data_IF_127294271592
#
_entry.id   IF_127294271592
#
_cell.length_a   1.000
_cell.length_b   1.000
_cell.length_c   1.000
_cell.angle_alpha   90.00
_cell.angle_beta   90.00
_cell.angle_gamma   90.00
#
_symmetry.space_group_name_H-M   'P 1'
#
loop_
_entity.id
_entity.type
_entity.pdbx_description
1 polymer ?
#
# COMPACT_ATOMS: atom_id res chain seq x y z
N UNK A 1 -22.57 1.43 23.84
CA UNK A 1 -22.69 1.31 21.97
C UNK A 1 -21.92 1.17 21.48
N UNK A 2 -21.67 0.09 20.52
CA UNK A 2 -21.09 -0.95 19.65
C UNK A 2 -19.62 -0.21 20.00
N UNK A 3 -18.42 -1.64 20.21
CA UNK A 3 -18.36 -3.06 20.33
C UNK A 3 -17.60 -3.83 19.55
N UNK A 4 -16.52 -3.61 21.03
CA UNK A 4 -15.49 -4.87 20.85
C UNK A 4 -16.12 -6.34 20.92
N UNK A 5 -15.52 -7.44 20.26
CA UNK A 5 -15.21 -8.64 20.92
C UNK A 5 -14.58 -9.19 19.77
N UNK A 6 -14.07 -10.47 19.65
CA UNK A 6 -13.35 -10.91 21.20
C UNK A 6 -11.62 -11.31 21.19
N UNK A 7 -11.34 -11.19 22.11
CA UNK A 7 -9.90 -12.35 22.34
C UNK A 7 -10.43 -13.33 22.56
N UNK A 8 -10.25 -14.73 21.94
CA UNK A 8 -9.65 -16.06 22.56
C UNK A 8 -8.80 -17.00 21.61
N UNK A 9 -8.98 -18.23 21.78
CA UNK A 9 -8.31 -19.33 21.20
C UNK A 9 -7.30 -19.81 20.42
N UNK A 10 -6.12 -19.34 21.39
CA UNK A 10 -5.33 -20.69 21.04
C UNK A 10 -5.73 -22.29 21.83
N UNK A 11 -6.03 -22.96 21.38
CA UNK A 11 -5.11 -23.75 21.36
C UNK A 11 -4.62 -24.95 19.93
N UNK A 12 -3.49 -26.31 20.04
CA UNK A 12 -3.40 -27.15 19.37
C UNK A 12 -3.11 -27.23 18.23
N UNK A 13 -1.99 -28.12 17.39
CA UNK A 13 -0.93 -28.59 16.90
C UNK A 13 -2.10 -29.91 16.87
N UNK A 14 -2.40 -30.34 15.60
CA UNK A 14 -1.52 -32.25 14.99
C UNK A 14 -0.27 -32.56 13.95
N UNK A 15 -0.04 -33.05 13.88
CA UNK A 15 1.00 -33.58 13.11
C UNK A 15 0.39 -34.55 11.82
N UNK A 16 0.78 -34.08 10.93
CA UNK A 16 1.04 -35.02 10.44
C UNK A 16 1.72 -35.06 8.53
N UNK A 17 2.45 -35.96 8.31
CA UNK A 17 3.42 -35.15 7.23
C UNK A 17 2.51 -36.02 5.94
N UNK A 18 3.26 -35.57 4.47
CA UNK A 18 3.43 -36.05 3.62
C UNK A 18 3.45 -35.28 2.48
N UNK A 19 4.71 -35.49 1.36
CA UNK A 19 5.06 -35.31 -0.17
C UNK A 19 3.77 -35.16 -1.04
N UNK A 20 4.23 -34.17 -1.72
CA UNK A 20 3.77 -33.61 -2.79
C UNK A 20 4.06 -32.28 -3.68
N UNK A 21 4.95 -32.08 -4.14
CA UNK A 21 4.97 -30.70 -5.56
C UNK A 21 4.23 -31.48 -7.33
N UNK A 22 3.73 -31.21 -7.56
CA UNK A 22 4.16 -29.49 -7.95
C UNK A 22 2.57 -28.70 -8.68
N UNK A 23 2.15 -27.55 -8.83
CA UNK A 23 1.93 -27.54 -10.17
C UNK A 23 0.75 -26.72 -10.73
N UNK A 24 0.51 -25.16 -10.77
CA UNK A 24 -0.65 -24.83 -11.40
C UNK A 24 -0.27 -23.25 -11.96
N UNK A 25 0.85 -23.03 -12.53
CA UNK A 25 0.80 -22.32 -14.27
C UNK A 25 -0.02 -21.06 -13.97
N UNK A 26 1.05 -20.01 -14.17
CA UNK A 26 0.91 -19.01 -15.18
C UNK A 26 0.78 -18.86 -16.15
N UNK A 27 -0.32 -17.19 -17.13
CA UNK A 27 0.30 -17.25 -17.85
C UNK A 27 0.28 -15.57 -17.97
N UNK A 28 1.41 -15.69 -18.48
CA UNK A 28 1.89 -14.41 -19.38
C UNK A 28 3.11 -13.38 -18.81
N UNK A 29 4.04 -13.25 -18.83
CA UNK A 29 5.57 -12.42 -19.15
C UNK A 29 6.01 -12.23 -20.38
N UNK A 30 6.23 -11.50 -20.44
CA UNK A 30 6.90 -10.05 -20.47
C UNK A 30 7.33 -9.10 -21.53
N UNK A 31 7.53 -7.86 -21.82
CA UNK A 31 9.13 -7.75 -21.38
C UNK A 31 9.71 -6.74 -20.45
N UNK A 32 10.47 -6.97 -19.41
CA UNK A 32 11.83 -6.63 -19.16
C UNK A 32 12.70 -5.34 -19.64
N UNK A 33 12.97 -4.85 -18.81
CA UNK A 33 13.65 -3.94 -19.03
C UNK A 33 13.31 -2.54 -17.92
N UNK A 34 12.24 -2.41 -17.11
CA UNK A 34 12.32 -1.45 -16.22
C UNK A 34 11.76 -1.52 -14.78
N UNK A 35 11.65 -3.00 -15.15
CA UNK A 35 11.21 -3.47 -14.10
C UNK A 35 12.15 -4.62 -12.68
N UNK A 36 13.17 -3.35 -12.62
CA UNK A 36 13.77 -4.33 -11.57
C UNK A 36 14.06 -3.93 -10.08
N UNK A 37 12.36 -3.33 -9.45
CA UNK A 37 12.59 -3.17 -8.53
C UNK A 37 10.85 -2.91 -7.64
N UNK A 38 10.43 -3.14 -8.73
CA UNK A 38 8.77 -3.26 -8.28
C UNK A 38 8.20 -4.27 -7.37
N UNK A 39 8.62 -4.13 -6.24
CA UNK A 39 8.26 -5.04 -4.87
C UNK A 39 6.58 -5.55 -5.32
N UNK A 40 6.60 -6.90 -5.09
CA UNK A 40 5.32 -7.58 -5.08
C UNK A 40 5.45 -8.23 -3.73
N UNK A 41 3.79 -8.14 -3.14
CA UNK A 41 3.40 -8.10 -1.80
C UNK A 41 2.50 -9.41 -1.91
N UNK A 42 2.89 -10.39 -1.97
CA UNK A 42 1.61 -11.47 -1.71
C UNK A 42 0.28 -11.08 -0.35
N UNK A 43 -1.16 -11.21 -0.85
CA UNK A 43 -2.07 -11.17 0.27
C UNK A 43 -2.82 -12.40 0.23
N UNK A 44 -3.10 -13.03 1.27
CA UNK A 44 -4.04 -14.11 1.30
C UNK A 44 -5.98 -13.52 1.60
N UNK A 45 -6.34 -13.83 0.77
CA UNK A 45 -8.15 -13.33 0.67
C UNK A 45 -8.60 -14.37 0.68
N UNK A 46 -9.58 -15.20 1.69
CA UNK A 46 -10.34 -15.95 1.58
C UNK A 46 -9.41 -17.37 0.99
N UNK A 47 -8.54 -17.68 1.36
CA UNK A 47 -7.64 -19.07 1.19
C UNK A 47 -6.89 -18.56 -0.44
N UNK A 48 -7.25 -17.46 -1.17
CA UNK A 48 -6.97 -17.11 -2.51
C UNK A 48 -5.53 -15.96 -1.99
N UNK A 49 -4.32 -16.67 -1.72
CA UNK A 49 -2.85 -16.11 -2.61
C UNK A 49 -2.96 -15.18 -3.64
N UNK A 50 -3.09 -13.51 -3.58
CA UNK A 50 -3.26 -12.58 -4.76
C UNK A 50 -1.84 -11.87 -4.28
N UNK A 51 -1.27 -11.45 -5.60
CA UNK A 51 -0.27 -11.30 -5.92
C UNK A 51 -0.34 -9.78 -6.06
N UNK A 52 -0.09 -8.39 -5.36
CA UNK A 52 -0.49 -6.98 -5.67
C UNK A 52 0.78 -6.38 -5.74
N UNK A 53 1.20 -5.55 -7.14
CA UNK A 53 2.66 -5.10 -7.56
C UNK A 53 1.99 -3.68 -6.63
N UNK A 54 3.36 -3.19 -5.84
CA UNK A 54 3.84 -1.89 -5.41
C UNK A 54 2.98 -0.96 -6.13
N UNK A 55 3.43 -0.93 -7.21
CA UNK A 55 3.02 0.34 -8.50
C UNK A 55 1.56 0.15 -8.32
N UNK A 56 0.74 -0.97 -8.17
CA UNK A 56 -0.96 -1.03 -8.51
C UNK A 56 -1.48 -0.41 -6.70
N UNK A 57 -0.51 0.09 -6.20
CA UNK A 57 -0.75 0.41 -4.82
C UNK A 57 -0.87 1.78 -4.96
N UNK A 58 -2.03 2.78 -4.84
CA UNK A 58 -2.56 4.38 -4.88
C UNK A 58 -2.35 4.26 -3.04
N UNK A 59 -2.81 3.84 -2.55
CA UNK A 59 -2.56 4.25 -1.00
C UNK A 59 -2.96 3.12 -0.11
N UNK A 60 -2.14 3.08 1.32
CA UNK A 60 -1.95 2.25 2.14
C UNK A 60 -2.52 2.94 3.71
N UNK A 61 -3.77 2.54 4.28
CA UNK A 61 -4.28 2.55 5.65
C UNK A 61 -4.04 1.42 6.59
N UNK A 62 -3.30 2.50 7.60
CA UNK A 62 -3.24 1.42 8.86
C UNK A 62 -5.09 0.81 9.71
N UNK A 63 -4.62 -0.08 9.87
CA UNK A 63 -5.81 -0.99 10.49
C UNK A 63 -5.35 -1.37 11.55
N UNK A 64 -4.85 -1.19 13.07
CA UNK A 64 -4.09 -1.76 13.99
C UNK A 64 -2.87 -2.33 13.23
N UNK A 65 -2.77 -3.21 13.69
CA UNK A 65 -1.77 -4.64 13.43
C UNK A 65 -1.53 -4.83 11.77
N UNK A 66 -2.82 -4.46 11.15
CA UNK A 66 -2.70 -4.46 9.31
C UNK A 66 -2.36 -3.28 8.82
N UNK A 67 -2.28 -3.10 7.41
CA UNK A 67 -2.14 -2.26 6.02
C UNK A 67 -3.36 -2.65 5.56
N UNK A 68 -4.71 -2.11 5.37
CA UNK A 68 -5.15 -1.76 4.35
C UNK A 68 -4.51 -1.46 2.85
N UNK A 69 -4.04 -2.19 2.00
CA UNK A 69 -3.70 -1.51 0.57
C UNK A 69 -4.82 -1.10 -0.35
N UNK A 70 -4.76 -0.28 -0.96
CA UNK A 70 -5.80 0.62 -1.67
C UNK A 70 -5.60 0.06 -3.47
N UNK A 71 -5.96 -0.69 -3.97
CA UNK A 71 -5.70 -0.42 -5.56
C UNK A 71 -6.43 -0.01 -6.73
N UNK A 72 -6.52 -0.08 -7.71
CA UNK A 72 -7.56 0.16 -8.87
C UNK A 72 -8.81 -1.54 -8.71
N UNK A 73 -7.90 -2.20 -8.41
CA UNK A 73 -8.74 -3.62 -8.39
C UNK A 73 -9.78 -3.66 -6.70
N UNK A 74 -9.64 -2.87 -5.82
CA UNK A 74 -9.92 -2.88 -4.64
C UNK A 74 -8.99 -2.85 -3.35
N UNK A 75 -9.76 -3.04 -2.26
CA UNK A 75 -9.32 -2.88 -1.18
C UNK A 75 -8.36 -4.63 -0.66
N UNK A 76 -7.06 -4.52 -0.10
CA UNK A 76 -6.16 -6.01 0.47
C UNK A 76 -6.07 -5.90 1.93
N UNK A 77 -6.25 -6.39 2.52
CA UNK A 77 -5.39 -6.73 3.79
C UNK A 77 -4.56 -7.42 4.05
N UNK A 78 -3.44 -6.39 4.97
CA UNK A 78 -2.08 -6.76 4.89
C UNK A 78 -1.30 -7.05 6.07
N UNK A 79 -0.80 -7.93 7.08
CA UNK A 79 -0.71 -7.99 8.07
C UNK A 79 1.03 -7.30 8.25
N UNK A 80 1.18 -6.37 7.65
CA UNK A 80 2.68 -5.63 7.60
C UNK A 80 2.02 -4.25 7.92
N UNK A 81 2.94 -3.52 9.29
CA UNK A 81 2.80 -2.11 9.95
C UNK A 81 3.18 -1.33 8.85
N UNK A 82 2.17 0.03 8.88
CA UNK A 82 2.59 0.68 7.77
C UNK A 82 3.67 1.50 7.82
N UNK A 83 4.70 1.53 8.85
CA UNK A 83 5.89 1.69 9.21
C UNK A 83 6.68 1.08 8.06
N UNK A 84 6.92 -0.69 8.06
CA UNK A 84 7.76 -1.17 7.47
C UNK A 84 7.29 -1.58 6.32
N UNK A 85 6.05 -0.92 5.78
CA UNK A 85 6.08 -0.19 4.11
C UNK A 85 6.07 1.10 3.77
N UNK A 86 5.92 2.38 4.89
CA UNK A 86 6.66 3.39 4.92
C UNK A 86 7.91 3.50 4.00
N UNK A 87 9.05 2.23 5.27
CA UNK A 87 10.29 2.03 5.25
C UNK A 87 10.40 1.62 3.68
N UNK A 88 9.98 0.51 3.06
CA UNK A 88 10.29 -0.46 2.18
C UNK A 88 10.36 0.31 0.91
N UNK A 89 8.98 1.33 0.85
CA UNK A 89 8.58 1.53 -0.87
C UNK A 89 9.05 3.09 -0.76
N UNK A 90 9.73 4.44 0.35
CA UNK A 90 10.37 5.40 0.38
C UNK A 90 10.96 5.51 -0.80
N UNK A 91 11.64 4.60 -1.34
CA UNK A 91 12.28 4.72 -2.90
C UNK A 91 11.69 4.78 -3.96
N UNK A 92 10.63 4.36 -3.49
CA UNK A 92 9.65 3.91 -4.81
C UNK A 92 8.44 5.59 -4.93
N UNK A 93 8.70 6.26 -4.14
CA UNK A 93 7.77 7.36 -3.67
C UNK A 93 6.80 7.45 -3.27
N UNK A 94 6.91 6.32 -2.57
CA UNK A 94 5.63 6.62 -0.99
C UNK A 94 5.95 7.57 -0.33
N UNK A 95 4.79 8.40 0.33
CA UNK A 95 5.14 9.19 1.12
C UNK A 95 3.66 9.53 2.23
N UNK A 96 3.93 9.20 3.82
CA UNK A 96 3.02 9.34 4.92
C UNK A 96 2.43 10.42 5.27
N UNK A 97 1.16 11.22 4.40
CA UNK A 97 0.35 12.24 4.47
C UNK A 97 -0.22 11.99 5.86
N UNK A 98 -0.74 11.07 6.54
CA UNK A 98 -0.97 10.95 7.57
C UNK A 98 -0.83 9.52 8.73
N UNK A 99 -0.90 10.02 10.19
CA UNK A 99 -0.26 9.16 10.89
C UNK A 99 -0.82 7.32 10.46
N UNK A 100 -2.10 7.70 10.10
CA UNK A 100 -2.74 6.53 9.43
C UNK A 100 -2.42 6.07 7.74
N UNK A 101 -1.87 6.71 7.36
CA UNK A 101 -2.01 7.15 5.88
C UNK A 101 -0.75 7.16 5.26
N UNK A 102 -0.49 6.34 4.03
CA UNK A 102 0.53 6.14 3.27
C UNK A 102 0.18 6.41 1.42
N UNK A 103 0.86 6.97 0.95
CA UNK A 103 0.48 7.71 -0.29
C UNK A 103 1.47 7.58 -1.63
N UNK A 104 1.15 6.64 -2.64
CA UNK A 104 2.10 6.64 -3.68
C UNK A 104 2.07 8.48 -4.70
N UNK A 105 2.81 9.03 -4.50
CA UNK A 105 2.90 9.91 -5.32
C UNK A 105 2.59 10.20 -7.32
N UNK A 106 2.94 9.06 -7.32
CA UNK A 106 2.57 8.46 -8.87
C UNK A 106 1.07 8.73 -9.23
N UNK A 107 0.24 8.41 -7.80
CA UNK A 107 -1.06 8.32 -7.85
C UNK A 107 -1.80 9.42 -7.63
N UNK A 108 -1.00 10.79 -7.40
CA UNK A 108 -1.98 11.78 -6.83
C UNK A 108 -2.20 12.77 -8.04
N UNK A 109 -3.39 13.13 -7.90
CA UNK A 109 -3.77 14.02 -9.40
C UNK A 109 -3.48 15.38 -8.88
N UNK A 110 -4.28 15.49 -7.51
CA UNK A 110 -4.09 17.37 -6.94
C UNK A 110 -3.77 17.19 -5.76
N UNK A 111 -3.13 18.79 -5.77
CA UNK A 111 -3.04 18.53 -3.92
C UNK A 111 -4.27 19.99 -3.43
N UNK A 112 -4.88 19.82 -2.93
CA UNK A 112 -5.92 20.62 -2.42
C UNK A 112 -5.71 21.25 -1.29
N UNK A 113 -5.76 22.49 -1.07
CA UNK A 113 -5.14 23.24 0.38
C UNK A 113 -6.57 24.20 0.71
N UNK A 114 -7.25 24.07 1.41
CA UNK A 114 -8.91 25.09 2.01
C UNK A 114 -8.46 25.18 4.02
N UNK A 115 -8.88 26.40 4.03
CA UNK A 115 -8.55 26.75 5.34
C UNK A 115 -7.47 26.31 6.16
N UNK A 116 -6.47 26.60 5.67
CA UNK A 116 -5.06 25.89 6.05
C UNK A 116 -5.19 24.20 6.67
N UNK A 117 -5.86 23.58 5.66
CA UNK A 117 -5.79 21.85 5.77
C UNK A 117 -5.53 22.21 4.47
N UNK A 118 -4.61 20.74 4.01
CA UNK A 118 -3.97 19.97 3.03
C UNK A 118 -4.87 18.85 2.77
N UNK A 119 -5.22 18.18 1.44
CA UNK A 119 -5.74 17.26 1.08
C UNK A 119 -4.97 16.73 -0.17
N UNK A 120 -5.26 15.57 -0.60
CA UNK A 120 -4.55 14.62 -1.65
C UNK A 120 -5.55 14.35 -2.72
N UNK A 121 -6.21 14.46 -3.48
CA UNK A 121 -6.73 13.83 -4.75
C UNK A 121 -6.31 13.07 -5.16
N UNK A 122 -6.81 11.84 -5.47
CA UNK A 122 -6.35 10.55 -6.64
C UNK A 122 -7.88 10.62 -7.44
N UNK A 123 -7.82 9.81 -8.09
CA UNK A 123 -8.21 9.22 -9.29
C UNK A 123 -10.09 8.49 -8.43
N UNK A 124 -10.05 7.77 -6.98
CA UNK A 124 -10.55 7.56 -6.28
C UNK A 124 -11.03 7.86 -4.94
N UNK A 125 -10.34 8.58 -4.45
CA UNK A 125 -10.13 8.81 -2.91
C UNK A 125 -10.29 10.53 -3.12
N UNK A 126 -10.15 11.18 -1.93
CA UNK A 126 -9.61 11.93 -1.15
C UNK A 126 -9.17 12.15 0.13
N UNK A 127 -7.93 12.19 0.37
CA UNK A 127 -6.68 12.16 1.47
C UNK A 127 -6.68 13.14 2.56
N UNK A 128 -6.48 13.33 3.54
CA UNK A 128 -6.53 14.39 4.58
C UNK A 128 -5.17 13.95 4.91
N UNK A 129 -3.89 15.73 4.72
CA UNK A 129 -2.50 15.20 4.72
C UNK A 129 -2.80 15.96 6.79
N UNK A 130 -1.66 15.33 7.26
CA UNK A 130 -1.94 16.47 8.33
C UNK A 130 -0.80 17.73 8.46
N UNK A 131 -0.73 18.41 8.83
CA UNK A 131 -0.65 19.77 8.89
C UNK A 131 1.06 19.55 8.73
N UNK A 132 1.73 19.26 9.47
CA UNK A 132 3.15 19.02 9.50
C UNK A 132 3.70 18.62 8.37
N UNK A 133 3.32 17.13 8.02
CA UNK A 133 3.32 16.67 6.78
C UNK A 133 3.13 17.24 5.27
N UNK A 134 2.04 18.08 5.42
CA UNK A 134 2.03 18.68 4.06
C UNK A 134 2.62 19.64 3.65
N UNK A 135 3.30 20.13 4.39
CA UNK A 135 4.96 20.99 3.82
C UNK A 135 5.92 20.15 3.22
N UNK A 136 6.39 19.09 4.19
CA UNK A 136 7.46 18.08 3.24
C UNK A 136 6.46 17.29 2.11
N UNK A 137 5.28 16.99 2.36
CA UNK A 137 4.34 16.68 0.88
C UNK A 137 4.83 17.45 -0.33
N UNK A 138 4.62 18.97 -0.08
CA UNK A 138 4.54 20.03 -0.98
C UNK A 138 5.98 20.17 -1.51
N UNK A 139 7.06 20.27 -0.60
CA UNK A 139 8.66 20.71 -0.61
C UNK A 139 8.82 19.00 -2.11
N UNK A 140 8.33 18.29 -1.73
CA UNK A 140 9.16 16.68 -2.26
C UNK A 140 8.01 16.87 -3.96
N UNK A 141 7.05 17.95 -4.38
CA UNK A 141 5.85 17.45 -5.07
C UNK A 141 6.57 18.68 -6.48
N UNK A 142 6.59 19.81 -6.04
CA UNK A 142 7.62 20.82 -6.12
C UNK A 142 8.98 20.77 -6.39
N UNK A 143 9.87 19.96 -5.63
CA UNK A 143 11.45 20.12 -5.63
C UNK A 143 11.28 18.48 -6.57
N UNK A 144 10.29 17.86 -6.97
CA UNK A 144 10.56 16.45 -7.84
C UNK A 144 10.16 17.04 -9.35
N UNK A 145 10.70 18.15 -9.67
CA UNK A 145 10.22 18.72 -10.90
C UNK A 145 11.08 17.41 -11.87
N UNK A 146 10.41 16.87 -12.99
CA UNK A 146 10.48 16.08 -13.77
C UNK A 146 12.02 16.40 -14.65
N UNK A 147 13.07 15.68 -14.36
CA UNK A 147 13.61 15.77 -15.90
C UNK A 147 12.87 15.35 -16.75
N UNK A 148 12.80 16.73 -17.83
CA UNK A 148 12.02 17.05 -18.96
C UNK A 148 13.21 15.90 -19.96
N UNK A 149 12.66 14.90 -20.35
CA UNK A 149 12.98 13.86 -21.46
C UNK A 149 12.83 14.81 -22.64
N UNK A 150 13.83 15.03 -23.36
CA UNK A 150 14.80 15.72 -24.43
C UNK A 150 15.90 14.73 -25.07
#
# INVERSE_FOLDING_TARGET
MAGAPPADAEPRRPKVASTGSPGATDPAAEPEAAAAEDETIPVELAGVTRFITRSQVRYAEAQGDYARLHTEAGSHLVRIPLTALQERWASAGFVRIHRSTLVSLAHIREVRTERGRVSVVLKDAELQVSRRQGRELRARLLGAAPPATS
#
